data_IF_606463887695
#
_entry.id   IF_606463887695
#
_cell.length_a   1.000
_cell.length_b   1.000
_cell.length_c   1.000
_cell.angle_alpha   90.00
_cell.angle_beta   90.00
_cell.angle_gamma   90.00
#
_symmetry.space_group_name_H-M   'P 1'
#
loop_
_entity.id
_entity.type
_entity.pdbx_description
1 polymer ?
#
# COMPACT_ATOMS: atom_id res chain seq x y z
N UNK A 1 9.76 -10.25 11.61
CA UNK A 1 9.13 -8.79 11.45
C UNK A 1 7.30 -9.09 11.00
N UNK A 2 6.61 -9.53 12.21
CA UNK A 2 5.69 -10.02 12.22
C UNK A 2 4.64 -8.45 11.86
N UNK A 3 3.47 -8.38 11.15
CA UNK A 3 2.56 -7.24 10.85
C UNK A 3 2.24 -6.89 12.08
N UNK A 4 2.32 -7.60 13.33
CA UNK A 4 1.24 -6.38 14.74
C UNK A 4 2.47 -5.99 15.40
N UNK A 5 3.30 -6.11 14.97
CA UNK A 5 5.07 -5.22 15.69
C UNK A 5 4.76 -4.22 15.14
N UNK A 6 4.20 -3.69 14.21
CA UNK A 6 4.41 -2.38 13.67
C UNK A 6 3.59 -1.25 13.93
N UNK A 7 4.11 -0.52 14.41
CA UNK A 7 3.02 0.82 14.73
C UNK A 7 2.06 1.51 13.89
N UNK A 8 2.08 0.97 12.75
CA UNK A 8 0.85 1.16 11.94
C UNK A 8 0.71 -0.52 11.17
N UNK A 9 -0.46 -0.46 11.34
CA UNK A 9 -1.03 -1.71 10.28
C UNK A 9 -1.99 -0.86 9.27
N UNK A 10 -1.38 -0.91 7.91
CA UNK A 10 -2.41 -0.55 6.84
C UNK A 10 -3.94 -0.97 6.99
N UNK A 11 -3.61 -2.56 7.21
CA UNK A 11 -5.09 -3.26 6.96
C UNK A 11 -5.79 -2.93 8.92
N UNK A 12 -5.65 -2.23 9.47
CA UNK A 12 -6.59 -1.04 10.20
C UNK A 12 -7.23 -0.53 9.76
N UNK A 13 -6.68 0.56 8.86
CA UNK A 13 -7.23 1.69 8.33
C UNK A 13 -7.74 1.09 7.08
N UNK A 14 -7.59 -0.14 6.14
CA UNK A 14 -8.16 0.01 4.52
C UNK A 14 -8.39 -1.97 4.89
N UNK A 15 -9.73 -1.60 4.46
CA UNK A 15 -9.51 -3.25 4.06
C UNK A 15 -8.93 -4.11 3.12
N UNK A 16 -8.22 -4.95 3.30
CA UNK A 16 -7.16 -5.87 2.49
C UNK A 16 -8.07 -6.34 1.52
N UNK A 17 -9.12 -6.76 1.49
CA UNK A 17 -10.33 -7.41 0.07
C UNK A 17 -10.50 -5.99 -0.86
N UNK A 18 -10.48 -4.88 -0.16
CA UNK A 18 -10.68 -3.99 -0.81
C UNK A 18 -9.44 -3.62 -2.02
N UNK A 19 -8.51 -3.76 -1.37
CA UNK A 19 -6.86 -3.71 -2.10
C UNK A 19 -6.36 -4.84 -3.30
N UNK A 20 -7.00 -6.25 -2.58
CA UNK A 20 -6.56 -7.19 -3.51
C UNK A 20 -7.83 -7.09 -4.90
N UNK A 21 -8.75 -6.51 -4.38
CA UNK A 21 -9.98 -6.60 -5.61
C UNK A 21 -9.17 -5.91 -6.88
N UNK A 22 -8.38 -4.19 -6.10
CA UNK A 22 -7.86 -3.18 -7.09
C UNK A 22 -6.29 -3.19 -7.73
N UNK A 23 -5.75 -4.84 -7.00
CA UNK A 23 -4.77 -5.29 -7.60
C UNK A 23 -5.11 -6.48 -8.27
N UNK A 24 -6.52 -6.73 -8.05
CA UNK A 24 -6.81 -7.76 -9.27
C UNK A 24 -7.78 -7.78 -10.19
N UNK A 25 -8.09 -6.14 -10.63
CA UNK A 25 -8.34 -5.37 -11.96
C UNK A 25 -7.27 -5.70 -12.78
N UNK A 26 -7.85 -5.34 -13.98
CA UNK A 26 -7.39 -5.80 -15.37
C UNK A 26 -5.98 -4.53 -15.89
N UNK A 27 -6.36 -3.24 -15.14
CA UNK A 27 -5.46 -2.20 -14.87
C UNK A 27 -4.95 -1.91 -14.35
N UNK A 28 -3.73 -1.50 -14.52
CA UNK A 28 -3.09 -0.88 -13.42
C UNK A 28 -2.82 0.76 -13.37
N UNK A 29 -3.74 1.15 -13.65
CA UNK A 29 -3.71 2.44 -13.83
C UNK A 29 -4.45 3.17 -12.58
N UNK A 30 -4.06 2.85 -11.17
CA UNK A 30 -4.64 3.06 -10.24
C UNK A 30 -3.65 3.42 -9.46
N UNK A 31 -4.11 4.07 -8.04
CA UNK A 31 -3.00 4.68 -6.90
C UNK A 31 -3.92 4.81 -5.66
N UNK A 32 -3.38 4.15 -4.78
CA UNK A 32 -4.12 4.27 -3.29
C UNK A 32 -3.18 5.09 -2.75
N UNK A 33 -3.33 6.25 -1.99
CA UNK A 33 -2.75 7.15 -1.12
C UNK A 33 -3.17 6.74 0.39
N UNK A 34 -1.77 6.62 1.21
CA UNK A 34 -2.56 6.23 2.60
C UNK A 34 -1.68 7.42 3.93
N UNK A 35 -2.51 8.46 4.49
CA UNK A 35 -1.59 9.08 4.92
C UNK A 35 -1.62 8.84 6.25
N UNK A 36 -0.40 8.40 7.26
CA UNK A 36 -0.09 8.14 8.32
C UNK A 36 0.50 8.88 9.03
N UNK A 37 0.20 9.02 10.53
CA UNK A 37 0.78 10.17 11.29
C UNK A 37 2.11 10.73 11.03
N UNK A 38 3.00 9.75 10.70
CA UNK A 38 4.84 10.23 9.99
C UNK A 38 4.61 10.22 8.86
N UNK A 39 4.30 9.49 7.93
CA UNK A 39 4.38 9.15 6.63
C UNK A 39 3.41 8.89 5.70
N UNK A 40 3.51 9.08 4.27
CA UNK A 40 2.72 9.03 3.06
C UNK A 40 2.61 8.21 2.29
N UNK A 41 2.27 6.69 2.11
CA UNK A 41 2.47 5.48 1.64
C UNK A 41 1.03 5.36 0.38
N UNK A 42 2.44 5.37 -0.95
CA UNK A 42 1.49 4.99 -1.87
C UNK A 42 1.68 3.79 -2.59
N UNK A 43 0.24 3.18 -3.09
CA UNK A 43 0.79 1.72 -3.64
C UNK A 43 -0.01 2.41 -5.25
N UNK A 44 0.37 1.22 -5.90
CA UNK A 44 0.30 1.10 -7.60
C UNK A 44 -0.38 0.07 -8.34
N UNK A 45 -1.13 0.01 -8.95
CA UNK A 45 -1.25 -1.24 -9.72
C UNK A 45 -0.32 -2.34 -10.13
N UNK A 46 0.85 -1.29 -10.19
CA UNK A 46 2.43 -1.95 -11.07
C UNK A 46 2.67 -2.95 -9.56
N UNK A 47 2.15 -2.84 -8.05
CA UNK A 47 2.76 -3.11 -6.70
C UNK A 47 3.80 -2.76 -6.60
N UNK A 48 4.14 -1.49 -7.09
CA UNK A 48 4.82 -0.45 -6.41
C UNK A 48 4.28 0.05 -4.89
N UNK A 49 5.35 0.51 -3.89
CA UNK A 49 4.89 0.63 -2.62
C UNK A 49 6.23 1.93 -2.81
N UNK A 50 5.45 3.33 -2.36
CA UNK A 50 6.23 4.29 -2.08
C UNK A 50 6.06 4.96 -0.63
N UNK A 51 7.00 5.31 0.02
CA UNK A 51 6.86 6.58 1.28
C UNK A 51 7.62 7.28 1.09
N UNK A 52 6.75 8.64 1.35
CA UNK A 52 7.24 9.71 1.50
C UNK A 52 7.73 10.40 -0.47
N UNK A 53 7.29 9.73 -1.39
CA UNK A 53 7.48 9.29 -2.51
C UNK A 53 8.95 8.51 -2.98
N UNK A 54 9.51 8.15 -1.92
CA UNK A 54 10.47 6.96 -2.00
C UNK A 54 9.90 5.90 -2.06
N UNK A 55 11.05 4.78 -3.38
CA UNK A 55 10.55 4.00 -3.76
C UNK A 55 10.48 3.17 -2.60
N UNK A 56 10.22 2.25 -1.57
CA UNK A 56 10.62 1.19 -0.94
C UNK A 56 10.76 -0.14 -1.17
N UNK A 57 10.02 -0.48 -1.88
CA UNK A 57 9.54 -2.01 -2.42
C UNK A 57 9.08 -1.86 -4.11
N UNK A 58 9.42 -2.51 -4.74
CA UNK A 58 9.09 -3.27 -6.29
C UNK A 58 8.96 -4.44 -6.09
N UNK A 59 7.63 -5.00 -6.73
CA UNK A 59 6.56 -5.99 -6.80
C UNK A 59 8.12 -6.72 -7.45
N UNK A 60 8.49 -8.35 -7.18
CA UNK A 60 9.15 -9.10 -7.50
C UNK A 60 8.60 -10.39 -7.81
#
# INVERSE_FOLDING_TARGET
MDPEELDVSLENHVSTDAVRNLASHDSDSWRLQFETPDHVVEVTGTGRILVDGETVREAR
#
